data_IF_083039816336
#
_entry.id   IF_083039816336
#
_cell.length_a   1.000
_cell.length_b   1.000
_cell.length_c   1.000
_cell.angle_alpha   90.00
_cell.angle_beta   90.00
_cell.angle_gamma   90.00
#
_symmetry.space_group_name_H-M   'P 1'
#
loop_
_entity.id
_entity.type
_entity.pdbx_description
1 polymer ?
#
# COMPACT_ATOMS: atom_id res chain seq x y z
N UNK A 1 5.70 -17.45 -12.35
CA UNK A 1 5.87 -15.95 -11.64
C UNK A 1 4.54 -15.37 -11.34
N UNK A 2 4.21 -14.65 -10.24
CA UNK A 2 3.07 -14.44 -9.56
C UNK A 2 3.08 -13.19 -10.38
N UNK A 3 2.64 -12.69 -11.90
CA UNK A 3 3.21 -11.53 -12.39
C UNK A 3 2.36 -10.28 -11.79
N UNK A 4 0.68 -10.48 -11.43
CA UNK A 4 -0.43 -9.74 -11.18
C UNK A 4 -0.12 -9.22 -9.71
N UNK A 5 1.07 -10.08 -8.88
CA UNK A 5 1.32 -9.64 -7.15
C UNK A 5 2.34 -8.33 -7.42
N UNK A 6 3.31 -8.89 -8.46
CA UNK A 6 4.50 -7.89 -8.07
C UNK A 6 4.32 -6.74 -9.18
N UNK A 7 3.18 -7.00 -9.89
CA UNK A 7 3.24 -5.20 -10.87
C UNK A 7 2.28 -4.64 -9.65
N UNK A 8 1.48 -5.13 -8.81
CA UNK A 8 0.35 -4.57 -7.75
C UNK A 8 1.27 -3.99 -6.69
N UNK A 9 2.31 -4.67 -5.87
CA UNK A 9 3.11 -4.26 -5.28
C UNK A 9 4.00 -2.85 -5.72
N UNK A 10 4.51 -3.02 -6.92
CA UNK A 10 5.47 -2.28 -7.93
C UNK A 10 4.65 -0.69 -7.71
N UNK A 11 3.65 -0.81 -8.55
CA UNK A 11 2.94 0.22 -8.66
C UNK A 11 2.24 0.88 -7.02
N UNK A 12 1.74 0.18 -6.25
CA UNK A 12 1.55 0.65 -4.91
C UNK A 12 2.64 1.01 -3.96
N UNK A 13 4.02 0.14 -4.60
CA UNK A 13 5.54 1.71 -4.15
C UNK A 13 5.52 3.00 -4.55
N UNK A 14 5.72 2.87 -6.23
CA UNK A 14 5.80 4.15 -6.53
C UNK A 14 4.87 5.02 -6.52
N UNK A 15 3.11 4.95 -5.86
CA UNK A 15 2.56 5.71 -5.25
C UNK A 15 2.75 6.04 -3.76
N UNK A 16 3.54 5.35 -3.19
CA UNK A 16 3.56 5.64 -2.34
C UNK A 16 4.91 6.93 -2.15
N UNK A 17 5.95 6.67 -2.73
CA UNK A 17 6.93 7.85 -3.01
C UNK A 17 6.73 9.10 -3.63
N UNK A 18 5.56 8.68 -4.50
CA UNK A 18 4.84 9.87 -5.17
C UNK A 18 3.73 10.62 -4.30
N UNK A 19 3.71 10.33 -2.80
CA UNK A 19 2.78 10.70 -1.83
C UNK A 19 1.10 10.31 -1.90
N UNK A 20 0.89 9.64 -2.92
CA UNK A 20 -0.01 9.38 -3.39
C UNK A 20 -0.57 7.92 -2.15
N UNK A 21 -0.82 8.25 -0.73
CA UNK A 21 -1.02 7.46 0.06
C UNK A 21 -2.73 6.40 -0.39
N UNK A 22 -3.59 7.28 -0.54
CA UNK A 22 -4.90 6.91 -0.67
C UNK A 22 -4.56 6.16 -1.86
N UNK A 23 -4.54 6.09 -3.06
CA UNK A 23 -4.33 5.33 -3.99
C UNK A 23 -3.01 4.40 -3.68
N UNK A 24 -2.17 4.24 -3.05
CA UNK A 24 -1.33 3.30 -2.87
C UNK A 24 -1.64 2.02 -2.05
N UNK A 25 -2.63 3.05 -0.64
CA UNK A 25 -3.65 1.89 0.00
C UNK A 25 -4.32 0.94 -0.81
N UNK A 26 -4.95 1.53 -1.57
CA UNK A 26 -6.40 0.91 -2.33
C UNK A 26 -5.49 -0.43 -3.29
N UNK A 27 -4.16 0.01 -3.72
CA UNK A 27 -3.14 -1.16 -4.39
C UNK A 27 -3.31 -1.68 -3.51
N UNK A 28 -2.15 -1.40 -1.69
CA UNK A 28 -1.98 -2.91 -1.00
C UNK A 28 -3.17 -3.43 -0.53
N UNK A 29 -4.12 -3.04 -0.70
CA UNK A 29 -5.48 -4.15 -0.65
C UNK A 29 -5.92 -4.88 -1.40
N UNK A 30 -5.62 -4.65 -2.79
CA UNK A 30 -5.99 -5.15 -3.75
C UNK A 30 -4.41 -6.60 -4.02
N UNK A 31 -3.32 -5.83 -3.53
CA UNK A 31 -2.27 -7.07 -3.47
C UNK A 31 -2.35 -7.70 -2.60
N UNK A 32 -3.10 -7.35 -0.84
CA UNK A 32 -3.29 -8.67 -0.26
C UNK A 32 -4.15 -9.48 -0.87
N UNK A 33 -5.63 -8.72 -1.44
CA UNK A 33 -6.36 -10.17 -1.88
C UNK A 33 -5.61 -11.21 -3.09
N UNK A 34 -4.93 -11.00 -3.38
CA UNK A 34 -4.27 -11.31 -4.51
C UNK A 34 -2.77 -12.62 -3.93
N UNK A 35 -2.50 -11.95 -2.89
CA UNK A 35 -1.44 -12.77 -2.32
C UNK A 35 -1.64 -14.37 -2.03
N UNK A 36 -0.58 -14.75 -2.46
CA UNK A 36 -1.34 -16.60 -1.70
C UNK A 36 -0.23 -17.19 -1.12
N UNK A 37 0.67 -15.87 -0.18
CA UNK A 37 1.44 -16.68 1.01
C UNK A 37 1.46 -15.68 1.88
N UNK A 38 0.92 -16.04 3.28
CA UNK A 38 0.79 -15.31 4.16
C UNK A 38 1.67 -14.33 4.52
N UNK A 39 2.53 -14.82 4.36
CA UNK A 39 3.90 -13.18 4.96
C UNK A 39 3.47 -12.07 3.16
N UNK A 40 3.41 -12.76 2.19
CA UNK A 40 3.18 -11.24 0.92
C UNK A 40 2.14 -10.62 1.55
N UNK A 41 0.72 -11.64 2.37
CA UNK A 41 -0.45 -10.50 2.79
C UNK A 41 -0.21 -10.12 3.81
N UNK A 42 0.57 -10.28 5.07
CA UNK A 42 0.87 -9.78 6.05
C UNK A 42 1.49 -8.67 5.74
N UNK A 43 2.40 -8.27 4.60
CA UNK A 43 2.92 -7.21 4.25
C UNK A 43 2.44 -6.15 3.47
N UNK A 44 1.06 -6.76 3.03
CA UNK A 44 0.64 -5.64 2.49
C UNK A 44 -0.11 -5.03 3.01
N UNK A 45 -0.71 -5.73 4.10
CA UNK A 45 -1.81 -5.27 5.20
C UNK A 45 -0.85 -4.25 6.08
N UNK A 46 0.46 -4.22 6.49
CA UNK A 46 1.07 -3.46 6.84
C UNK A 46 1.26 -1.91 6.63
N UNK A 47 1.41 -2.30 5.24
CA UNK A 47 1.64 -0.92 4.12
C UNK A 47 0.46 -0.28 3.43
N UNK A 48 -0.54 -1.03 3.60
CA UNK A 48 -2.30 -0.38 4.04
C UNK A 48 -2.24 0.64 5.02
N UNK A 49 -2.13 -0.42 6.24
CA UNK A 49 -2.04 0.56 7.52
C UNK A 49 -1.02 1.94 7.47
N UNK A 50 0.00 1.46 6.99
CA UNK A 50 1.15 2.63 7.12
C UNK A 50 0.70 3.87 5.83
N UNK A 51 -0.21 3.23 5.10
CA UNK A 51 -0.61 4.20 3.61
C UNK A 51 -1.73 5.36 4.67
N UNK A 52 -2.66 4.21 5.61
CA UNK A 52 -3.69 5.40 5.96
C UNK A 52 -3.38 6.42 6.68
N UNK A 53 -2.90 5.87 7.95
CA UNK A 53 -1.67 6.77 8.81
C UNK A 53 -1.11 8.12 8.32
N UNK A 54 -0.63 7.91 7.11
CA UNK A 54 0.09 8.50 6.39
C UNK A 54 -1.03 9.87 5.96
N UNK A 55 -2.39 8.96 5.71
CA UNK A 55 -3.32 10.18 4.84
C UNK A 55 -3.52 10.93 6.35
N UNK A 56 -3.81 10.67 7.61
CA UNK A 56 -4.02 11.43 8.60
C UNK A 56 -2.92 12.52 9.62
N UNK A 57 -1.67 11.91 9.37
CA UNK A 57 -0.58 12.52 9.95
C UNK A 57 -0.52 13.74 9.05
N UNK A 58 -1.31 14.42 7.97
CA UNK A 58 -1.03 15.43 7.24
C UNK A 58 -1.78 16.95 8.06
N UNK A 59 -2.91 16.62 8.18
CA UNK A 59 -3.88 17.16 9.04
C UNK A 59 -3.44 17.54 10.27
N UNK A 60 -2.19 17.41 11.10
CA UNK A 60 -1.54 18.50 12.15
C UNK A 60 -1.01 19.35 12.00
N UNK A 61 -0.26 19.67 10.53
CA UNK A 61 0.41 20.85 10.74
C UNK A 61 -0.12 21.97 9.66
N UNK A 62 -1.26 22.83 11.06
CA UNK A 62 -1.35 24.06 10.38
C UNK A 62 -0.86 24.59 11.38
N UNK A 63 0.13 25.15 11.36
CA UNK A 63 0.92 26.92 12.13
C UNK A 63 0.10 27.88 11.73
#
# INVERSE_FOLDING_TARGET
MNIKFLDITRQAADMERQRAFQEAGELWKKALFVARRDANAEYCRYRADFCLSSMFTRSSQIY
#
